data_IF_866533466818
#
_entry.id   IF_866533466818
#
_cell.length_a   1.000
_cell.length_b   1.000
_cell.length_c   1.000
_cell.angle_alpha   90.00
_cell.angle_beta   90.00
_cell.angle_gamma   90.00
#
_symmetry.space_group_name_H-M   'P 1'
#
loop_
_entity.id
_entity.type
_entity.pdbx_description
1 polymer ?
#
# COMPACT_ATOMS: atom_id res chain seq x y z
N UNK A 1 -29.87 27.31 31.74
CA UNK A 1 -28.74 26.33 31.63
C UNK A 1 -29.02 25.35 29.98
N UNK A 2 -28.68 25.83 29.31
CA UNK A 2 -29.05 24.70 27.87
C UNK A 2 -27.95 23.97 27.73
N UNK A 3 -28.18 22.64 27.82
CA UNK A 3 -27.30 21.97 27.97
C UNK A 3 -27.15 21.80 26.23
N UNK A 4 -25.88 21.92 25.68
CA UNK A 4 -25.32 21.60 24.16
C UNK A 4 -24.76 20.54 24.14
N UNK A 5 -25.16 19.49 23.86
CA UNK A 5 -24.47 18.16 23.52
C UNK A 5 -24.31 18.77 21.92
N UNK A 6 -23.89 19.08 21.95
CA UNK A 6 -22.75 18.87 20.23
C UNK A 6 -22.74 17.72 19.96
N UNK A 7 -23.52 17.10 18.86
CA UNK A 7 -23.50 16.07 18.47
C UNK A 7 -22.30 16.00 17.44
N UNK A 8 -20.84 15.56 17.79
CA UNK A 8 -19.69 15.29 17.03
C UNK A 8 -20.34 14.92 15.50
N UNK A 9 -20.83 15.80 14.82
CA UNK A 9 -21.08 15.71 13.27
C UNK A 9 -19.96 14.53 12.75
N UNK A 10 -20.34 13.05 12.93
CA UNK A 10 -19.21 12.23 12.05
C UNK A 10 -19.02 12.56 10.35
N UNK A 11 -17.71 13.42 10.17
CA UNK A 11 -17.23 13.71 9.22
C UNK A 11 -17.95 12.88 7.74
N UNK A 12 -18.50 13.47 6.99
CA UNK A 12 -18.77 12.77 6.05
C UNK A 12 -17.81 11.75 5.22
N UNK A 13 -17.54 10.81 4.84
CA UNK A 13 -16.23 9.98 4.31
C UNK A 13 -16.35 10.46 2.78
N UNK A 14 -14.45 11.12 2.85
CA UNK A 14 -14.32 11.59 1.50
C UNK A 14 -14.94 10.90 0.54
N UNK A 15 -15.07 11.49 -1.13
CA UNK A 15 -15.15 10.74 -1.99
C UNK A 15 -13.38 9.83 -2.91
N UNK A 16 -12.49 10.50 -2.13
CA UNK A 16 -11.46 9.73 -2.78
C UNK A 16 -10.26 10.28 -1.50
N UNK A 17 -9.53 9.23 -1.57
CA UNK A 17 -8.12 9.75 -0.87
C UNK A 17 -7.45 11.35 -1.54
N UNK A 18 -6.54 11.83 -0.85
CA UNK A 18 -5.92 13.20 -1.13
C UNK A 18 -5.44 12.89 -2.74
N UNK A 19 -4.22 12.29 -2.79
CA UNK A 19 -4.13 12.02 -4.53
C UNK A 19 -5.03 11.73 -4.93
N UNK A 20 -6.19 11.18 -4.96
CA UNK A 20 -7.16 11.10 -5.91
C UNK A 20 -6.36 9.37 -6.82
N UNK A 21 -6.01 8.75 -6.03
CA UNK A 21 -5.20 7.38 -6.53
C UNK A 21 -6.70 6.31 -6.09
N UNK A 22 -7.34 6.48 -5.02
CA UNK A 22 -8.19 5.44 -4.64
C UNK A 22 -9.68 6.06 -3.99
N UNK A 23 -10.45 6.19 -4.93
CA UNK A 23 -12.03 6.29 -4.88
C UNK A 23 -12.76 5.44 -3.82
N UNK A 24 -13.23 6.47 -2.62
CA UNK A 24 -14.31 5.43 -1.98
C UNK A 24 -15.59 5.04 -2.51
N UNK A 25 -16.16 3.44 -2.39
CA UNK A 25 -17.16 3.62 -2.88
C UNK A 25 -18.47 3.80 -2.15
N UNK A 26 -19.31 3.87 -2.51
CA UNK A 26 -20.55 3.39 -1.11
C UNK A 26 -20.67 2.92 -0.04
N UNK A 27 -20.40 3.24 0.78
CA UNK A 27 -20.11 1.82 2.28
C UNK A 27 -19.01 1.95 2.94
N UNK A 28 -17.71 2.88 2.39
CA UNK A 28 -17.07 3.14 3.00
C UNK A 28 -16.94 3.67 4.68
N UNK A 29 -16.31 3.55 5.59
CA UNK A 29 -16.39 4.01 7.08
C UNK A 29 -15.05 4.51 7.36
N UNK A 30 -15.00 5.89 8.12
CA UNK A 30 -13.90 6.57 8.60
C UNK A 30 -13.85 5.60 9.62
N UNK A 31 -12.29 5.07 10.11
CA UNK A 31 -12.07 4.12 11.26
C UNK A 31 -11.92 5.33 12.57
N UNK A 32 -12.48 5.61 13.40
CA UNK A 32 -12.51 6.07 14.89
C UNK A 32 -11.76 5.29 16.19
N UNK A 33 -12.30 4.22 16.54
CA UNK A 33 -12.18 2.98 17.07
C UNK A 33 -11.60 1.46 16.83
N UNK A 34 -10.60 1.15 17.22
CA UNK A 34 -9.83 0.14 16.77
C UNK A 34 -10.63 -1.09 17.56
N UNK A 35 -11.56 -1.25 18.76
CA UNK A 35 -12.10 -2.00 18.86
C UNK A 35 -13.48 -2.41 18.48
N UNK A 36 -14.48 -1.09 18.01
CA UNK A 36 -15.40 -1.33 16.99
C UNK A 36 -15.21 -2.09 16.07
N UNK A 37 -14.52 -1.57 15.37
CA UNK A 37 -13.87 -1.90 13.86
C UNK A 37 -13.74 -3.04 13.32
N UNK A 38 -12.52 -3.69 14.80
CA UNK A 38 -12.60 -5.15 14.76
C UNK A 38 -13.62 -5.59 14.90
N UNK A 39 -14.40 -5.74 15.96
CA UNK A 39 -15.82 -6.30 16.18
C UNK A 39 -16.72 -6.28 15.30
N UNK A 40 -16.85 -5.13 14.79
CA UNK A 40 -17.86 -5.15 13.22
C UNK A 40 -17.32 -5.99 12.47
N UNK A 41 -16.39 -6.39 11.86
CA UNK A 41 -15.84 -7.19 10.75
C UNK A 41 -16.24 -8.76 11.44
N UNK A 42 -15.55 -8.88 12.49
CA UNK A 42 -15.67 -10.11 12.84
C UNK A 42 -17.10 -10.57 13.54
N UNK A 43 -18.02 -9.70 13.48
CA UNK A 43 -19.28 -9.87 13.64
C UNK A 43 -20.43 -10.47 12.46
N UNK A 44 -19.46 -9.71 11.30
CA UNK A 44 -20.10 -9.47 9.69
C UNK A 44 -19.63 -11.17 9.43
N UNK A 45 -18.18 -11.59 9.68
CA UNK A 45 -17.85 -12.39 9.03
C UNK A 45 -18.67 -13.89 10.04
N UNK A 46 -18.93 -13.77 11.13
CA UNK A 46 -20.03 -14.39 11.88
C UNK A 46 -20.94 -15.01 11.57
N UNK A 47 -21.96 -13.23 11.06
CA UNK A 47 -23.27 -14.41 10.32
C UNK A 47 -23.08 -14.51 9.04
N UNK A 48 -22.15 -14.70 8.37
CA UNK A 48 -22.40 -15.46 6.74
C UNK A 48 -22.11 -16.94 6.88
N UNK A 49 -23.53 -17.27 6.63
CA UNK A 49 -23.51 -19.14 6.39
C UNK A 49 -22.26 -20.06 5.82
N UNK A 50 -21.44 -20.56 6.38
CA UNK A 50 -20.92 -21.29 5.61
C UNK A 50 -21.55 -22.98 5.00
N UNK A 51 -21.15 -22.16 3.73
CA UNK A 51 -21.25 -23.36 2.38
C UNK A 51 -20.17 -23.74 2.05
N UNK A 52 -19.53 -24.81 3.20
CA UNK A 52 -17.96 -24.72 3.17
C UNK A 52 -17.82 -26.24 2.12
N UNK A 53 -18.06 -26.08 1.16
CA UNK A 53 -17.68 -27.07 -0.28
C UNK A 53 -15.92 -26.48 -0.44
N UNK A 54 -14.74 -27.23 0.35
CA UNK A 54 -14.18 -27.43 -0.89
C UNK A 54 -12.43 -26.80 0.20
N UNK A 55 -12.90 -25.78 1.23
CA UNK A 55 -11.59 -25.25 1.72
C UNK A 55 -11.10 -25.98 2.44
N UNK A 56 -9.86 -26.58 2.39
CA UNK A 56 -8.83 -27.64 2.97
C UNK A 56 -8.04 -26.30 4.01
N UNK A 57 -8.63 -26.45 5.34
CA UNK A 57 -8.02 -25.07 6.41
C UNK A 57 -6.55 -25.41 6.51
N UNK A 58 -5.64 -24.63 5.51
CA UNK A 58 -4.54 -24.38 5.50
C UNK A 58 -4.07 -23.14 5.75
N UNK A 59 -3.13 -22.68 6.34
CA UNK A 59 -2.40 -21.29 6.56
C UNK A 59 -2.38 -19.77 5.79
N UNK A 60 -3.40 -20.38 4.69
CA UNK A 60 -4.24 -19.45 3.41
C UNK A 60 -3.37 -19.16 2.44
N UNK A 61 -2.02 -19.43 2.14
CA UNK A 61 -1.08 -19.76 1.35
C UNK A 61 -1.87 -20.82 0.10
N UNK A 62 -1.51 -21.02 -1.20
CA UNK A 62 -2.11 -21.27 -2.58
C UNK A 62 -1.89 -22.53 -2.36
N UNK A 63 -0.46 -23.23 -2.33
CA UNK A 63 -0.20 -24.33 -2.34
C UNK A 63 1.04 -24.64 -1.65
N UNK A 64 0.68 -25.83 -0.87
CA UNK A 64 1.96 -26.54 0.12
C UNK A 64 2.51 -27.93 -0.13
N UNK A 65 2.79 -28.04 -1.67
CA UNK A 65 3.05 -29.03 -2.31
C UNK A 65 4.00 -28.75 -3.18
N UNK A 66 3.60 -27.50 -4.17
CA UNK A 66 4.42 -27.27 -5.20
C UNK A 66 5.50 -26.02 -4.98
N UNK A 67 6.88 -26.08 -5.63
CA UNK A 67 7.78 -25.33 -5.44
C UNK A 67 7.68 -24.36 -6.22
N UNK A 68 6.85 -24.20 -7.36
CA UNK A 68 7.16 -23.89 -8.60
C UNK A 68 5.19 -23.93 -9.06
N UNK A 69 4.89 -22.46 -8.85
CA UNK A 69 3.28 -22.52 -9.06
C UNK A 69 3.09 -21.72 -10.41
N UNK A 70 3.01 -22.50 -11.35
CA UNK A 70 2.28 -21.80 -12.74
C UNK A 70 1.16 -21.90 -12.53
N UNK A 71 0.35 -20.67 -12.94
CA UNK A 71 -1.09 -20.05 -12.75
C UNK A 71 -1.52 -19.41 -13.99
N UNK A 72 -2.74 -19.36 -14.41
CA UNK A 72 -3.04 -18.47 -15.00
C UNK A 72 -4.21 -17.44 -14.15
N UNK A 73 -3.90 -15.98 -13.98
CA UNK A 73 -4.84 -15.06 -13.32
C UNK A 73 -5.63 -14.98 -14.78
N UNK A 74 -6.85 -15.12 -14.15
CA UNK A 74 -8.04 -15.48 -15.25
C UNK A 74 -9.09 -14.33 -14.42
N UNK A 75 -9.11 -12.86 -15.49
CA UNK A 75 -9.70 -11.75 -15.24
C UNK A 75 -11.19 -11.68 -16.28
N UNK A 76 -12.27 -11.72 -15.58
CA UNK A 76 -13.85 -12.00 -16.39
C UNK A 76 -14.02 -10.19 -16.03
N UNK A 77 -15.45 -10.17 -17.28
CA UNK A 77 -15.94 -8.87 -17.10
C UNK A 77 -16.99 -8.81 -16.16
N UNK A 78 -17.19 -7.74 -15.28
CA UNK A 78 -17.82 -7.58 -14.64
C UNK A 78 -19.34 -7.81 -14.94
N UNK A 79 -20.19 -8.60 -14.27
CA UNK A 79 -21.57 -9.47 -14.50
C UNK A 79 -22.10 -8.21 -13.98
N UNK A 80 -23.03 -7.61 -14.82
CA UNK A 80 -24.44 -6.45 -14.50
C UNK A 80 -25.44 -7.57 -13.84
N UNK A 81 -24.86 -7.29 -12.62
CA UNK A 81 -26.03 -7.64 -11.57
C UNK A 81 -27.20 -7.31 -11.67
N UNK A 82 -28.34 -7.87 -12.28
CA UNK A 82 -29.15 -7.82 -12.43
C UNK A 82 -30.24 -7.33 -11.16
N UNK A 83 -30.46 -6.76 -10.24
CA UNK A 83 -31.00 -6.13 -9.25
C UNK A 83 -32.48 -5.46 -9.85
N UNK A 84 -33.16 -5.90 -10.39
CA UNK A 84 -34.43 -6.10 -10.31
C UNK A 84 -35.24 -7.29 -10.22
N UNK A 85 -36.55 -6.93 -9.40
CA UNK A 85 -37.35 -8.40 -8.76
C UNK A 85 -38.24 -8.89 -10.14
N UNK A 86 -38.18 -10.17 -10.10
CA UNK A 86 -38.62 -11.03 -10.72
C UNK A 86 -40.22 -10.14 -10.68
N UNK A 87 -40.85 -9.30 -11.26
CA UNK A 87 -42.37 -9.53 -11.37
C UNK A 87 -42.99 -10.18 -13.21
N UNK A 88 -43.32 -11.45 -12.52
CA UNK A 88 -44.25 -12.62 -13.80
C UNK A 88 -44.29 -11.52 -14.93
N UNK A 89 -43.26 -11.78 -15.95
CA UNK A 89 -44.07 -11.32 -17.62
C UNK A 89 -45.28 -12.12 -17.73
N UNK A 90 -46.24 -10.74 -18.51
CA UNK A 90 -47.40 -10.86 -19.36
C UNK A 90 -46.54 -11.19 -20.82
N UNK A 91 -47.13 -11.89 -21.61
CA UNK A 91 -46.88 -12.48 -22.99
C UNK A 91 -46.86 -11.19 -24.22
N UNK A 92 -46.47 -10.62 -24.34
CA UNK A 92 -46.03 -9.91 -25.36
C UNK A 92 -44.95 -10.14 -26.39
N UNK A 93 -45.36 -9.94 -27.82
CA UNK A 93 -44.51 -10.81 -29.40
C UNK A 93 -43.54 -9.49 -29.53
N UNK A 94 -42.00 -10.19 -29.92
CA UNK A 94 -41.00 -9.42 -30.87
C UNK A 94 -41.13 -8.29 -31.32
N UNK A 95 -39.59 -7.57 -31.12
CA UNK A 95 -38.90 -6.66 -31.71
C UNK A 95 -37.55 -7.19 -31.70
N UNK A 96 -36.89 -7.66 -32.62
CA UNK A 96 -35.19 -7.82 -33.54
C UNK A 96 -34.86 -6.54 -33.40
N UNK A 97 -33.89 -5.80 -32.57
CA UNK A 97 -33.01 -4.67 -32.59
C UNK A 97 -31.29 -5.69 -33.18
N UNK A 98 -30.70 -5.16 -33.62
CA UNK A 98 -29.39 -5.01 -34.32
C UNK A 98 -28.83 -5.70 -33.21
N UNK A 99 -27.84 -6.66 -33.57
CA UNK A 99 -26.86 -7.76 -32.28
C UNK A 99 -25.30 -6.72 -32.96
N UNK A 100 -24.97 -6.33 -31.79
CA UNK A 100 -23.54 -5.56 -31.95
C UNK A 100 -23.00 -5.43 -30.13
N UNK A 101 -23.38 -6.10 -29.39
CA UNK A 101 -22.13 -6.14 -28.42
C UNK A 101 -21.16 -7.05 -28.81
N UNK A 102 -19.94 -6.42 -29.14
CA UNK A 102 -18.43 -7.29 -28.68
C UNK A 102 -18.83 -7.73 -27.09
N UNK A 103 -18.86 -8.40 -26.82
CA UNK A 103 -18.77 -9.62 -25.38
C UNK A 103 -17.23 -9.49 -25.31
N UNK A 104 -16.77 -8.60 -23.81
CA UNK A 104 -15.60 -8.52 -23.83
C UNK A 104 -15.07 -9.54 -23.35
N UNK A 105 -13.99 -10.26 -24.20
CA UNK A 105 -13.40 -11.26 -23.76
C UNK A 105 -13.05 -11.68 -22.70
N UNK A 106 -12.79 -13.08 -21.72
CA UNK A 106 -12.11 -13.09 -20.82
C UNK A 106 -10.37 -12.74 -20.80
N UNK A 107 -9.80 -12.42 -20.03
CA UNK A 107 -8.22 -12.10 -20.28
C UNK A 107 -7.88 -13.36 -19.62
N UNK A 108 -7.05 -13.87 -19.64
CA UNK A 108 -5.74 -14.54 -19.24
C UNK A 108 -3.97 -14.65 -19.08
N UNK A 109 -3.71 -14.39 -17.77
CA UNK A 109 -2.71 -14.01 -17.99
C UNK A 109 -1.60 -14.79 -16.54
N UNK A 110 -0.42 -15.33 -17.73
CA UNK A 110 0.17 -16.43 -17.16
C UNK A 110 0.82 -16.01 -16.49
N UNK A 111 1.11 -16.86 -15.18
CA UNK A 111 2.57 -15.98 -14.17
C UNK A 111 3.09 -17.54 -13.55
N UNK A 112 4.41 -17.09 -12.99
CA UNK A 112 5.26 -18.36 -12.74
C UNK A 112 5.79 -17.39 -11.25
N UNK A 113 5.79 -18.53 -10.09
CA UNK A 113 5.62 -17.95 -8.79
C UNK A 113 6.95 -19.50 -8.27
N UNK A 114 8.04 -18.52 -7.66
CA UNK A 114 9.04 -19.56 -7.09
C UNK A 114 8.86 -19.71 -5.42
N UNK A 115 8.45 -20.83 -4.88
CA UNK A 115 7.92 -20.04 -3.42
C UNK A 115 9.46 -21.15 -2.84
N UNK A 116 9.92 -20.86 -1.76
CA UNK A 116 10.62 -21.77 -1.07
C UNK A 116 10.08 -22.45 0.30
N UNK A 117 9.54 -23.64 0.19
CA UNK A 117 8.95 -24.62 0.94
C UNK A 117 9.70 -24.92 2.15
N UNK A 118 11.11 -24.88 1.41
CA UNK A 118 12.17 -25.08 3.03
C UNK A 118 12.30 -24.18 3.86
N UNK A 119 12.36 -22.48 3.73
CA UNK A 119 12.54 -22.04 4.42
C UNK A 119 11.18 -21.49 5.55
N UNK A 120 9.59 -21.69 4.74
CA UNK A 120 8.73 -21.75 5.54
C UNK A 120 8.69 -22.64 6.75
N UNK A 121 9.20 -23.96 6.60
CA UNK A 121 9.42 -25.11 7.22
C UNK A 121 10.76 -25.17 8.55
N UNK A 122 11.49 -24.16 8.13
CA UNK A 122 13.19 -23.93 8.45
C UNK A 122 13.65 -23.25 9.16
N UNK A 123 12.56 -21.93 8.74
CA UNK A 123 13.09 -20.96 9.35
C UNK A 123 11.92 -20.32 10.02
N UNK A 124 12.20 -19.97 12.02
CA UNK A 124 11.00 -19.52 12.81
C UNK A 124 10.68 -18.37 12.21
N UNK A 125 9.06 -17.95 11.84
CA UNK A 125 8.48 -16.85 11.81
C UNK A 125 8.34 -16.37 10.20
N UNK A 126 9.51 -16.92 9.28
CA UNK A 126 9.57 -16.91 7.95
C UNK A 126 7.98 -17.34 7.28
N UNK A 127 7.25 -16.21 6.92
CA UNK A 127 5.69 -16.61 6.19
C UNK A 127 5.69 -15.84 4.57
N UNK A 128 6.85 -14.89 4.10
CA UNK A 128 7.45 -14.60 3.06
C UNK A 128 8.04 -15.47 1.73
N UNK A 129 8.56 -16.54 2.24
CA UNK A 129 8.78 -17.34 1.07
C UNK A 129 7.74 -18.13 0.28
N UNK A 130 5.92 -18.56 0.80
CA UNK A 130 5.22 -18.28 0.12
C UNK A 130 4.47 -17.61 -0.62
N UNK A 131 3.12 -17.73 -1.36
CA UNK A 131 2.32 -17.29 -2.10
C UNK A 131 0.85 -17.01 -1.06
N UNK A 132 0.82 -15.80 -0.69
CA UNK A 132 -0.70 -15.71 -0.07
C UNK A 132 -1.51 -15.14 -0.69
N UNK A 133 -2.75 -15.98 -0.34
CA UNK A 133 -4.02 -15.79 -1.59
C UNK A 133 -4.30 -14.45 -1.44
N UNK A 134 -4.01 -13.60 -0.29
CA UNK A 134 -4.41 -12.22 -0.08
C UNK A 134 -3.72 -11.30 -1.51
N UNK A 135 -2.04 -11.57 -1.62
CA UNK A 135 -1.73 -10.46 -3.07
C UNK A 135 -2.02 -11.43 -4.31
N UNK A 136 -2.90 -12.76 -4.40
CA UNK A 136 -3.64 -12.85 -5.56
C UNK A 136 -5.12 -12.52 -6.06
N UNK A 137 -5.48 -12.18 -5.27
CA UNK A 137 -7.23 -11.44 -4.84
C UNK A 137 -7.07 -9.93 -5.32
N UNK A 138 -5.88 -9.56 -4.40
CA UNK A 138 -5.82 -8.14 -4.43
C UNK A 138 -5.22 -8.08 -6.42
N UNK A 139 -4.22 -8.58 -6.44
CA UNK A 139 -3.60 -8.48 -7.90
C UNK A 139 -4.69 -8.57 -8.97
N UNK A 140 -5.31 -9.63 -9.14
CA UNK A 140 -6.38 -9.94 -9.88
C UNK A 140 -7.76 -8.51 -10.01
N UNK A 141 -7.87 -8.49 -8.53
CA UNK A 141 -9.13 -7.05 -8.68
C UNK A 141 -8.46 -5.85 -9.38
N UNK A 142 -7.39 -5.61 -9.12
CA UNK A 142 -6.68 -4.20 -9.64
C UNK A 142 -6.40 -4.52 -11.31
N UNK A 143 -6.13 -5.80 -12.02
CA UNK A 143 -6.26 -6.20 -12.85
C UNK A 143 -7.63 -6.34 -13.33
N UNK A 144 -8.62 -6.90 -13.30
CA UNK A 144 -9.48 -6.58 -13.22
C UNK A 144 -10.15 -5.19 -13.31
N UNK A 145 -10.24 -4.35 -13.02
CA UNK A 145 -10.17 -2.67 -12.81
C UNK A 145 -9.34 -2.48 -14.09
N UNK A 146 -8.35 -2.46 -13.96
CA UNK A 146 -7.41 -2.09 -15.39
C UNK A 146 -8.15 -2.48 -16.79
N UNK A 147 -8.44 -3.97 -17.36
CA UNK A 147 -8.95 -4.63 -18.39
C UNK A 147 -10.26 -4.23 -18.23
N UNK A 148 -11.29 -4.13 -17.60
CA UNK A 148 -12.51 -3.78 -17.79
C UNK A 148 -12.76 -2.36 -16.45
N UNK A 149 -12.25 -1.11 -17.00
CA UNK A 149 -12.28 0.15 -16.54
C UNK A 149 -14.10 0.75 -16.48
N UNK A 150 -14.25 1.14 -15.20
CA UNK A 150 -15.55 1.63 -14.87
C UNK A 150 -15.70 2.79 -14.17
N UNK A 151 -16.62 3.96 -14.47
CA UNK A 151 -16.90 4.96 -13.84
C UNK A 151 -16.84 4.84 -12.19
N UNK A 152 -17.01 3.56 -11.92
CA UNK A 152 -16.93 3.75 -10.07
C UNK A 152 -15.66 2.15 -9.65
N UNK A 153 -15.21 2.48 -10.90
CA UNK A 153 -13.22 1.65 -10.04
C UNK A 153 -12.72 2.34 -8.61
N UNK A 154 -12.47 1.65 -8.30
CA UNK A 154 -11.90 1.72 -6.57
C UNK A 154 -10.50 2.29 -6.90
N UNK A 155 -9.54 2.13 -8.29
CA UNK A 155 -8.45 2.65 -8.29
C UNK A 155 -8.55 3.58 -9.72
N UNK A 156 -8.17 4.64 -9.51
CA UNK A 156 -8.06 5.78 -10.28
C UNK A 156 -6.91 5.12 -11.20
N UNK A 157 -6.82 4.51 -12.42
CA UNK A 157 -5.81 3.82 -13.37
C UNK A 157 -5.14 5.17 -14.35
N UNK A 158 -5.44 6.31 -14.35
CA UNK A 158 -4.70 7.57 -14.99
C UNK A 158 -3.79 7.87 -13.54
N UNK A 159 -4.23 7.93 -12.45
CA UNK A 159 -3.15 8.09 -10.99
C UNK A 159 -2.18 7.10 -11.28
N UNK A 160 -2.73 6.50 -10.97
CA UNK A 160 -1.68 4.74 -10.80
C UNK A 160 -0.67 4.79 -12.22
N UNK A 161 -0.71 4.82 -12.81
CA UNK A 161 0.15 4.94 -14.61
C UNK A 161 1.49 6.13 -14.00
N UNK A 162 1.05 7.22 -13.24
CA UNK A 162 2.25 7.82 -12.83
C UNK A 162 2.76 7.86 -11.73
N UNK A 163 1.95 6.89 -10.70
CA UNK A 163 2.33 6.64 -9.29
C UNK A 163 3.87 6.01 -9.13
N UNK A 164 4.18 6.70 -8.39
CA UNK A 164 5.39 5.45 -7.56
C UNK A 164 4.43 4.84 -6.68
N UNK A 165 4.83 3.28 -6.49
CA UNK A 165 4.23 2.60 -5.54
C UNK A 165 5.27 1.92 -4.60
N UNK A 166 5.37 1.65 -3.86
CA UNK A 166 6.13 1.00 -2.47
C UNK A 166 5.21 -0.16 -1.72
N UNK A 167 5.57 -1.52 -2.15
CA UNK A 167 5.39 -2.64 -1.59
C UNK A 167 5.83 -2.88 -0.36
N UNK A 168 5.29 -2.80 1.36
CA UNK A 168 6.14 -3.58 2.38
C UNK A 168 5.55 -4.90 2.72
N UNK A 169 7.00 -5.91 2.58
CA UNK A 169 6.82 -7.46 2.53
C UNK A 169 6.35 -7.83 1.56
N UNK A 170 7.11 -7.78 0.38
CA UNK A 170 6.80 -8.07 -0.86
C UNK A 170 6.26 -9.87 -0.54
N UNK A 171 7.20 -10.64 0.05
CA UNK A 171 7.01 -11.78 0.20
C UNK A 171 7.37 -12.80 -1.24
N UNK A 172 6.60 -13.24 -1.63
CA UNK A 172 6.82 -13.88 -2.93
C UNK A 172 7.37 -12.73 -4.02
N UNK A 173 7.13 -11.48 -3.93
CA UNK A 173 6.88 -10.53 -5.12
C UNK A 173 5.64 -10.81 -6.14
N UNK A 174 4.39 -11.50 -5.99
CA UNK A 174 3.61 -11.28 -7.19
C UNK A 174 2.91 -10.24 -7.52
N UNK A 175 2.33 -9.28 -6.44
CA UNK A 175 2.00 -8.30 -6.69
C UNK A 175 2.82 -7.01 -7.60
N UNK A 176 4.30 -7.18 -7.48
CA UNK A 176 5.35 -6.39 -8.26
C UNK A 176 5.72 -7.43 -9.64
N UNK A 177 5.24 -8.36 -9.57
CA UNK A 177 5.21 -8.82 -10.67
C UNK A 177 3.77 -8.42 -12.16
N UNK A 178 3.18 -8.17 -11.01
CA UNK A 178 1.52 -8.10 -11.69
C UNK A 178 1.01 -7.05 -12.07
N UNK A 179 1.70 -5.80 -11.15
CA UNK A 179 1.61 -4.19 -10.90
C UNK A 179 2.06 -3.46 -11.51
N UNK A 180 3.58 -4.07 -11.04
CA UNK A 180 4.42 -3.17 -11.76
C UNK A 180 4.75 -2.39 -12.94
N UNK A 181 3.98 -3.35 -14.25
CA UNK A 181 3.75 -2.83 -15.35
C UNK A 181 2.54 -2.00 -15.50
N UNK A 182 1.71 -1.42 -14.50
CA UNK A 182 0.48 -0.46 -14.42
C UNK A 182 1.11 0.79 -13.54
N UNK A 183 2.02 1.36 -12.99
CA UNK A 183 2.67 2.10 -12.55
C UNK A 183 4.01 3.01 -13.11
N UNK A 184 4.64 3.62 -12.77
CA UNK A 184 5.34 4.55 -13.38
C UNK A 184 6.25 3.78 -12.89
N UNK A 185 6.51 3.54 -11.20
CA UNK A 185 7.86 3.09 -10.59
C UNK A 185 7.13 1.91 -9.72
N UNK A 186 7.22 0.41 -9.34
CA UNK A 186 7.06 -0.20 -8.00
C UNK A 186 8.65 -0.66 -7.49
N UNK A 187 8.91 -0.12 -6.18
CA UNK A 187 9.55 -0.53 -5.26
C UNK A 187 8.79 -2.17 -4.87
N UNK A 188 9.52 -2.99 -4.43
CA UNK A 188 8.76 -4.01 -3.73
C UNK A 188 10.14 -4.25 -2.56
N UNK A 189 9.84 -4.47 -1.65
CA UNK A 189 10.63 -4.35 -0.12
C UNK A 189 10.64 -5.54 0.89
N UNK A 190 11.31 -6.17 0.92
CA UNK A 190 10.95 -7.05 2.13
C UNK A 190 12.79 -7.20 2.67
N UNK A 191 12.75 -8.38 4.14
CA UNK A 191 14.23 -8.56 4.16
C UNK A 191 15.06 -8.88 3.44
N UNK A 192 16.48 -8.27 3.14
CA UNK A 192 18.02 -8.51 2.69
C UNK A 192 17.07 -10.42 1.56
N UNK A 193 17.08 -11.22 3.03
CA UNK A 193 17.01 -12.60 2.33
C UNK A 193 16.26 -12.97 2.12
N UNK A 194 15.12 -12.59 1.45
CA UNK A 194 13.76 -12.55 0.98
C UNK A 194 13.40 -11.99 -0.64
N UNK A 195 14.44 -11.01 -0.61
CA UNK A 195 14.78 -10.21 -1.54
C UNK A 195 15.09 -10.84 -3.20
N UNK A 196 15.98 -12.30 -2.41
CA UNK A 196 16.36 -13.03 -4.04
C UNK A 196 14.98 -13.67 -4.66
N UNK A 197 14.70 -14.13 -3.54
CA UNK A 197 12.97 -14.81 -3.89
C UNK A 197 12.23 -13.99 -4.97
N UNK A 198 12.23 -12.27 -4.36
CA UNK A 198 11.65 -11.77 -4.74
C UNK A 198 12.00 -11.37 -6.68
N UNK A 199 13.54 -11.17 -6.50
CA UNK A 199 14.11 -10.82 -7.64
C UNK A 199 13.99 -12.22 -8.57
N UNK A 200 14.04 -13.24 -8.35
CA UNK A 200 13.81 -14.71 -9.01
C UNK A 200 12.31 -14.73 -9.83
N UNK A 201 11.79 -13.86 -9.13
CA UNK A 201 10.45 -14.02 -9.46
C UNK A 201 10.20 -13.16 -10.14
N UNK A 202 10.29 -12.25 -10.25
CA UNK A 202 10.44 -11.08 -11.38
C UNK A 202 11.07 -11.38 -12.93
N UNK A 203 12.35 -12.31 -13.07
CA UNK A 203 13.37 -12.59 -14.25
C UNK A 203 12.33 -14.19 -14.27
N UNK A 204 11.72 -14.83 -13.81
CA UNK A 204 10.86 -16.07 -14.24
C UNK A 204 9.68 -15.47 -15.15
N UNK A 205 9.65 -13.68 -15.02
CA UNK A 205 8.33 -13.14 -15.72
C UNK A 205 8.56 -12.46 -16.71
N UNK A 206 9.81 -12.02 -17.02
CA UNK A 206 10.80 -11.32 -18.04
C UNK A 206 11.18 -10.10 -17.98
N UNK A 207 10.52 -9.29 -15.99
CA UNK A 207 10.75 -8.36 -15.42
C UNK A 207 12.44 -8.14 -15.27
N UNK A 208 12.95 -7.41 -15.57
CA UNK A 208 14.53 -6.78 -14.87
C UNK A 208 13.98 -6.01 -13.57
N UNK A 209 14.32 -6.37 -12.70
CA UNK A 209 14.44 -5.52 -11.72
C UNK A 209 16.22 -4.40 -11.38
N UNK A 210 16.36 -3.31 -10.95
CA UNK A 210 17.12 -2.27 -10.47
C UNK A 210 17.55 -3.09 -9.24
N UNK A 211 18.57 -3.32 -8.80
CA UNK A 211 18.83 -3.23 -7.59
C UNK A 211 19.94 -2.02 -6.97
N UNK A 212 18.88 -1.22 -5.90
CA UNK A 212 19.36 -0.21 -5.10
C UNK A 212 20.79 -0.35 -4.77
N UNK A 213 21.79 0.07 -5.76
CA UNK A 213 23.32 0.17 -5.14
C UNK A 213 24.03 1.73 -5.90
N UNK A 214 24.53 2.11 -4.85
CA UNK A 214 25.47 3.44 -4.67
C UNK A 214 26.09 3.37 -6.32
N UNK A 215 26.10 4.80 -7.11
CA UNK A 215 26.79 4.88 -8.18
C UNK A 215 28.11 3.74 -8.27
N UNK A 216 28.19 3.33 -8.49
CA UNK A 216 29.61 2.38 -9.53
C UNK A 216 30.26 3.49 -10.67
N UNK A 217 31.75 3.16 -10.18
CA UNK A 217 32.55 3.82 -11.37
C UNK A 217 32.53 3.59 -12.64
N UNK A 218 32.79 4.38 -13.35
CA UNK A 218 33.13 4.11 -15.00
C UNK A 218 33.17 2.88 -15.00
N UNK A 219 32.65 1.74 -16.30
CA UNK A 219 33.18 0.74 -17.07
C UNK A 219 33.35 1.38 -18.25
N UNK A 220 34.65 1.48 -18.85
CA UNK A 220 35.12 1.61 -20.40
C UNK A 220 34.39 0.72 -21.19
N UNK A 221 34.14 1.53 -22.23
CA UNK A 221 34.39 1.44 -23.53
C UNK A 221 34.16 0.02 -23.97
N UNK A 222 33.31 -1.00 -24.61
CA UNK A 222 32.98 -1.78 -25.34
C UNK A 222 31.93 -1.61 -26.49
N UNK A 223 32.36 -1.44 -27.78
CA UNK A 223 31.31 -1.41 -29.05
C UNK A 223 31.03 -3.02 -29.40
N UNK A 224 29.87 -3.12 -29.22
CA UNK A 224 29.29 -3.84 -30.33
C UNK A 224 27.82 -3.34 -31.33
N UNK A 225 28.31 -2.81 -32.71
CA UNK A 225 27.42 -2.83 -33.35
C UNK A 225 26.24 -3.77 -33.91
N UNK A 226 24.97 -3.64 -33.33
CA UNK A 226 24.02 -4.31 -34.31
C UNK A 226 22.97 -3.08 -34.65
N UNK A 227 22.68 -3.39 -35.77
CA UNK A 227 21.39 -2.59 -36.57
C UNK A 227 20.44 -3.20 -36.20
N UNK A 228 19.06 -2.00 -36.17
CA UNK A 228 17.94 -1.46 -36.14
C UNK A 228 17.51 -1.88 -38.17
N UNK A 229 16.18 -1.81 -38.27
CA UNK A 229 15.37 -1.20 -38.72
C UNK A 229 13.96 -1.49 -38.07
N UNK A 230 13.09 -0.73 -37.59
CA UNK A 230 11.82 -0.62 -37.66
C UNK A 230 10.45 0.12 -36.68
N UNK A 231 9.93 1.68 -37.19
CA UNK A 231 9.07 2.48 -35.74
C UNK A 231 7.69 1.33 -35.52
N UNK A 232 7.49 1.67 -34.36
CA UNK A 232 6.37 1.63 -33.93
C UNK A 232 6.00 2.47 -32.78
N UNK A 233 5.60 3.54 -33.10
CA UNK A 233 5.33 4.67 -32.08
C UNK A 233 4.59 4.70 -30.59
N UNK A 234 5.10 5.31 -29.36
CA UNK A 234 4.32 5.05 -28.42
C UNK A 234 5.40 4.86 -27.36
N UNK A 235 5.28 6.30 -26.50
CA UNK A 235 6.45 6.60 -25.88
C UNK A 235 6.77 5.75 -24.32
N UNK A 236 6.97 4.51 -24.35
CA UNK A 236 6.63 3.13 -22.79
C UNK A 236 7.69 4.15 -22.22
N UNK A 237 7.16 5.43 -21.24
CA UNK A 237 8.06 5.14 -20.07
C UNK A 237 8.55 3.86 -19.31
N UNK A 238 9.43 4.06 -19.29
CA UNK A 238 10.09 2.38 -18.76
C UNK A 238 9.26 2.46 -17.75
N UNK A 239 8.53 1.35 -17.31
CA UNK A 239 7.80 1.02 -16.02
C UNK A 239 9.20 0.32 -15.49
N UNK A 240 9.97 0.95 -14.23
CA UNK A 240 10.83 0.44 -13.13
C UNK A 240 9.96 -0.31 -12.00
N UNK A 241 10.91 -1.70 -11.82
CA UNK A 241 10.49 -2.29 -11.03
C UNK A 241 12.23 -1.91 -10.09
N UNK A 242 12.28 -1.69 -9.01
CA UNK A 242 13.15 -1.41 -7.86
C UNK A 242 12.80 -2.53 -6.95
N UNK A 243 14.38 -3.07 -6.37
CA UNK A 243 14.10 -3.89 -5.16
C UNK A 243 14.96 -3.06 -3.90
N UNK A 244 14.05 -2.93 -2.76
CA UNK A 244 14.43 -2.54 -1.67
C UNK A 244 14.99 -3.24 -0.23
N UNK A 245 16.09 -2.79 0.39
CA UNK A 245 15.47 -3.65 1.75
C UNK A 245 14.96 -2.50 3.06
N UNK A 246 14.13 -3.31 3.65
CA UNK A 246 13.35 -2.13 4.65
C UNK A 246 13.25 -4.00 5.94
N UNK A 247 13.89 -3.13 6.53
CA UNK A 247 13.68 -4.15 8.15
C UNK A 247 12.80 -3.10 8.72
N UNK A 248 11.45 -3.25 9.30
CA UNK A 248 10.83 -2.66 9.70
C UNK A 248 11.09 -2.26 11.48
N UNK A 249 11.51 -3.98 11.96
CA UNK A 249 12.23 -3.48 13.33
C UNK A 249 14.13 -2.58 13.14
N UNK A 250 14.45 -2.77 12.13
CA UNK A 250 15.62 -2.05 11.92
C UNK A 250 14.90 0.33 12.12
N UNK A 251 13.61 0.05 10.86
CA UNK A 251 13.54 1.36 11.01
C UNK A 251 12.84 1.97 12.50
N UNK A 252 11.89 1.04 13.11
CA UNK A 252 11.47 1.35 14.64
C UNK A 252 12.61 1.77 15.56
N UNK A 253 14.00 1.13 15.20
CA UNK A 253 14.97 1.30 16.33
C UNK A 253 15.40 2.47 16.01
N UNK A 254 15.70 2.79 14.37
CA UNK A 254 16.45 4.26 14.14
C UNK A 254 15.44 5.46 14.66
N UNK A 255 13.88 5.20 14.80
CA UNK A 255 12.89 6.16 15.39
C UNK A 255 13.31 6.32 16.50
N UNK A 256 13.12 5.20 17.69
CA UNK A 256 13.30 5.12 18.93
C UNK A 256 15.10 5.93 18.89
N UNK A 257 15.82 5.79 18.54
CA UNK A 257 17.16 6.21 18.93
C UNK A 257 16.63 8.21 18.54
N UNK A 258 16.37 8.24 17.38
CA UNK A 258 16.08 9.73 17.03
C UNK A 258 15.12 10.46 18.05
N UNK A 259 14.41 10.01 18.37
CA UNK A 259 13.58 10.76 19.69
C UNK A 259 14.15 10.73 20.96
N UNK A 260 15.21 9.40 21.74
CA UNK A 260 16.14 9.83 21.86
C UNK A 260 17.34 11.00 22.30
N UNK A 261 17.57 11.18 20.73
CA UNK A 261 18.43 12.06 20.63
C UNK A 261 17.58 13.62 20.88
N UNK A 262 16.51 14.01 20.62
CA UNK A 262 15.94 15.02 20.74
C UNK A 262 15.75 15.94 22.05
N UNK A 263 16.49 16.74 22.18
CA UNK A 263 16.62 17.43 23.38
C UNK A 263 14.74 17.56 24.07
N UNK A 264 14.49 16.67 25.19
CA UNK A 264 13.01 16.85 25.51
C UNK A 264 13.21 18.70 26.42
N UNK A 265 12.28 19.14 26.02
CA UNK A 265 11.95 20.53 26.83
C UNK A 265 11.60 20.67 27.94
N UNK A 266 12.93 20.08 28.77
CA UNK A 266 12.68 20.02 30.03
C UNK A 266 12.25 21.42 30.65
N UNK A 267 11.05 21.90 30.80
CA UNK A 267 10.66 22.43 31.95
C UNK A 267 12.07 23.12 32.61
N UNK A 268 12.54 24.24 32.51
CA UNK A 268 13.01 25.00 33.34
C UNK A 268 11.81 25.28 34.56
N UNK A 269 11.92 25.20 35.63
CA UNK A 269 11.82 25.83 36.86
C UNK A 269 11.94 27.10 36.47
N UNK A 270 10.84 28.38 36.62
CA UNK A 270 11.11 29.38 36.94
C UNK A 270 12.14 29.98 37.65
N UNK A 271 13.19 31.13 37.36
CA UNK A 271 14.09 31.63 38.51
C UNK A 271 12.64 33.12 38.90
N UNK A 272 12.40 32.74 39.89
CA UNK A 272 11.97 34.47 40.69
C UNK A 272 13.19 35.57 40.46
N UNK A 273 11.93 36.28 40.03
CA UNK A 273 12.97 38.18 39.85
C UNK A 273 12.94 38.64 41.04
N UNK A 274 13.66 40.10 41.34
CA UNK A 274 14.81 40.24 40.84
C UNK A 274 15.73 40.89 41.87
N UNK A 275 16.60 41.26 40.85
CA UNK A 275 17.60 42.23 41.76
C UNK A 275 18.48 42.97 41.14
N UNK A 276 18.40 44.34 41.07
CA UNK A 276 19.04 45.36 40.92
C UNK A 276 20.67 45.55 40.66
N UNK A 277 21.22 45.43 40.00
CA UNK A 277 22.91 46.12 39.83
C UNK A 277 23.18 46.94 38.51
N UNK A 278 23.84 47.63 38.53
CA UNK A 278 24.13 48.85 37.46
C UNK A 278 25.23 48.27 36.95
N UNK A 279 25.70 49.08 35.30
CA UNK A 279 26.18 49.06 34.36
C UNK A 279 28.01 50.05 34.75
N UNK A 280 29.05 49.88 34.31
CA UNK A 280 29.31 50.16 32.81
C UNK A 280 30.26 49.69 31.66
N UNK A 281 29.73 49.92 30.32
CA UNK A 281 30.01 49.60 28.96
C UNK A 281 31.79 49.86 28.91
N UNK A 282 32.63 49.13 28.16
CA UNK A 282 33.60 49.61 26.73
C UNK A 282 33.90 48.18 25.75
N UNK A 283 34.16 48.59 25.20
CA UNK A 283 33.85 47.77 23.11
C UNK A 283 35.57 47.26 23.12
N UNK A 284 34.73 46.17 21.68
CA UNK A 284 35.66 45.75 20.89
C UNK A 284 36.64 44.63 21.27
N UNK A 285 36.04 43.14 20.64
CA UNK A 285 36.93 42.77 19.66
C UNK A 285 35.78 41.44 19.05
N UNK A 286 35.90 42.07 17.89
CA UNK A 286 35.57 40.26 16.62
C UNK A 286 34.90 39.34 16.84
N UNK A 287 33.33 39.72 15.71
CA UNK A 287 32.66 38.82 15.29
C UNK A 287 33.70 37.80 14.00
N UNK A 288 33.63 36.39 14.14
CA UNK A 288 34.22 35.31 13.35
C UNK A 288 32.87 34.59 13.01
N UNK A 289 32.41 35.56 12.03
CA UNK A 289 31.21 35.05 10.69
C UNK A 289 32.23 33.75 10.49
N UNK A 290 30.94 32.22 10.43
CA UNK A 290 31.23 30.99 9.58
C UNK A 290 30.07 31.18 9.17
N UNK A 291 30.02 31.55 7.51
CA UNK A 291 29.14 31.23 6.57
C UNK A 291 29.61 30.26 5.98
N UNK A 292 28.34 29.26 5.96
CA UNK A 292 28.34 27.89 5.32
C UNK A 292 27.73 28.31 3.92
N UNK A 293 28.43 27.95 2.93
CA UNK A 293 27.82 28.30 1.69
C UNK A 293 26.35 27.96 1.30
N UNK A 294 25.88 29.36 0.65
CA UNK A 294 24.82 29.13 -0.70
C UNK A 294 25.50 29.45 -1.50
N UNK A 295 25.38 28.53 -2.50
CA UNK A 295 25.63 28.42 -4.08
C UNK A 295 23.99 28.55 -4.35
N UNK A 296 23.84 30.02 -4.71
CA UNK A 296 22.53 30.56 -5.71
C UNK A 296 22.84 30.17 -7.31
N UNK A 297 22.82 29.07 -8.06
CA UNK A 297 22.89 29.09 -9.57
C UNK A 297 21.60 29.18 -9.82
N UNK A 298 20.72 30.00 -10.45
CA UNK A 298 19.23 29.94 -10.72
C UNK A 298 18.69 29.12 -12.06
N UNK A 299 18.13 28.55 -11.75
CA UNK A 299 17.54 27.99 -13.03
C UNK A 299 16.20 26.99 -12.78
N UNK A 300 15.30 27.23 -13.63
CA UNK A 300 13.97 27.06 -13.04
C UNK A 300 13.45 25.57 -12.23
N UNK A 301 11.77 26.87 -12.42
CA UNK A 301 11.18 26.22 -11.09
C UNK A 301 10.13 25.00 -11.84
N UNK A 302 10.82 23.90 -11.77
CA UNK A 302 10.50 22.49 -12.05
C UNK A 302 10.06 21.96 -11.11
N UNK A 303 9.35 21.28 -10.71
CA UNK A 303 9.02 20.22 -9.80
C UNK A 303 10.36 18.74 -9.58
N UNK A 304 10.76 19.17 -7.84
CA UNK A 304 11.21 17.93 -7.84
C UNK A 304 10.79 17.89 -6.50
N UNK A 305 9.81 16.66 -6.23
CA UNK A 305 9.77 16.11 -4.87
C UNK A 305 10.03 14.72 -6.12
N UNK A 306 11.42 13.75 -6.35
CA UNK A 306 11.62 12.62 -6.62
C UNK A 306 11.72 11.51 -6.07
N UNK A 307 11.33 11.86 -4.40
CA UNK A 307 11.55 10.43 -3.19
C UNK A 307 10.63 10.29 -2.46
N UNK A 308 9.33 10.48 -2.60
CA UNK A 308 7.86 9.99 -2.24
C UNK A 308 7.20 9.23 -3.14
N UNK A 309 6.53 8.29 -2.25
CA UNK A 309 5.60 7.31 -3.08
C UNK A 309 4.35 8.03 -3.12
N UNK A 310 3.62 7.24 -3.90
CA UNK A 310 2.07 8.16 -4.29
C UNK A 310 1.40 6.96 -3.18
N UNK A 311 1.27 5.65 -3.02
CA UNK A 311 1.17 4.44 -2.57
C UNK A 311 2.49 3.83 -1.82
N UNK A 312 1.43 3.71 -0.79
CA UNK A 312 2.13 2.58 -0.04
C UNK A 312 1.61 1.54 0.27
N UNK A 313 1.63 -0.14 -0.44
CA UNK A 313 0.59 -1.69 -0.05
C UNK A 313 1.38 -2.24 0.79
N UNK A 314 0.21 -2.79 1.93
CA UNK A 314 0.87 -4.11 2.98
C UNK A 314 0.20 -4.53 2.92
N UNK A 315 0.49 -5.84 2.57
CA UNK A 315 -0.60 -7.16 2.01
C UNK A 315 0.01 -7.80 2.74
N UNK A 316 -1.07 -8.88 3.28
CA UNK A 316 -1.16 -10.37 4.48
C UNK A 316 -0.04 -9.41 5.47
N UNK A 317 0.32 -8.49 6.04
CA UNK A 317 1.34 -8.17 6.91
C UNK A 317 1.39 -8.27 8.49
N UNK A 318 0.03 -8.57 8.60
CA UNK A 318 -0.18 -8.06 10.29
C UNK A 318 -0.75 -10.06 10.52
N UNK A 319 0.17 -10.41 11.42
CA UNK A 319 0.44 -11.85 11.84
C UNK A 319 0.67 -11.80 13.05
N UNK A 320 2.01 -11.30 13.54
CA UNK A 320 2.66 -11.15 14.92
C UNK A 320 2.70 -10.00 15.65
N UNK A 321 2.47 -9.99 16.43
CA UNK A 321 2.04 -8.80 17.55
C UNK A 321 3.53 -8.08 17.84
N UNK A 322 4.36 -8.60 17.99
CA UNK A 322 5.69 -8.30 17.97
C UNK A 322 6.12 -7.34 16.86
N UNK A 323 5.49 -7.31 15.72
CA UNK A 323 5.81 -6.55 14.32
C UNK A 323 4.90 -5.53 14.27
N UNK A 324 3.60 -5.15 14.97
CA UNK A 324 3.27 -3.81 15.08
C UNK A 324 3.40 -2.82 14.92
N UNK A 325 4.26 -2.78 15.89
CA UNK A 325 4.76 -1.62 16.33
C UNK A 325 5.81 -1.35 14.87
N UNK A 326 6.53 -1.74 15.20
CA UNK A 326 7.70 -1.79 13.61
C UNK A 326 7.20 -1.34 12.42
N UNK A 327 5.85 -1.99 12.06
CA UNK A 327 5.26 -1.98 10.98
C UNK A 327 4.21 -0.67 10.67
N UNK A 328 3.91 -0.25 11.81
CA UNK A 328 3.06 1.11 12.27
C UNK A 328 4.31 2.36 11.65
N UNK A 329 5.62 2.17 12.52
CA UNK A 329 6.61 3.15 12.37
C UNK A 329 7.11 3.40 11.13
N UNK A 330 7.06 2.20 10.35
CA UNK A 330 7.55 2.01 8.91
C UNK A 330 6.28 2.64 7.87
N UNK A 331 5.16 2.34 8.15
CA UNK A 331 4.08 3.58 7.60
C UNK A 331 4.48 5.14 7.70
N UNK A 332 4.57 5.31 9.12
CA UNK A 332 5.15 6.53 9.41
C UNK A 332 5.86 7.08 8.80
N UNK A 333 7.08 6.49 8.67
CA UNK A 333 8.53 6.77 7.63
C UNK A 333 8.19 7.43 6.42
N UNK A 334 7.33 6.66 5.65
CA UNK A 334 7.01 6.91 4.78
C UNK A 334 5.71 6.90 3.97
N UNK A 335 4.87 7.57 5.20
CA UNK A 335 3.73 8.44 5.21
C UNK A 335 3.95 9.83 5.70
N UNK A 336 4.93 10.79 5.75
CA UNK A 336 4.98 11.96 6.81
C UNK A 336 3.64 12.86 6.52
N UNK A 337 3.45 13.75 7.39
CA UNK A 337 2.19 14.47 8.08
C UNK A 337 2.32 15.64 6.50
N UNK A 338 0.98 15.95 5.92
CA UNK A 338 1.08 17.22 4.87
C UNK A 338 1.87 16.37 3.95
N UNK A 339 2.25 14.94 3.63
CA UNK A 339 2.39 14.31 2.70
C UNK A 339 1.43 14.04 1.45
N UNK A 340 1.79 13.60 0.16
CA UNK A 340 0.38 12.85 -0.70
C UNK A 340 0.75 11.67 -0.40
N UNK A 341 1.55 10.69 0.35
CA UNK A 341 1.49 9.38 -0.19
C UNK A 341 0.32 9.17 0.56
N UNK A 342 0.06 7.88 0.42
CA UNK A 342 -1.25 7.15 0.72
C UNK A 342 -1.18 5.86 1.41
N UNK A 343 -1.46 5.12 2.14
CA UNK A 343 -1.20 3.61 2.78
C UNK A 343 -2.66 2.78 2.25
N UNK A 344 -2.20 1.93 1.65
CA UNK A 344 -3.83 0.45 1.62
C UNK A 344 -3.18 -0.45 2.38
N UNK A 345 -3.85 -0.94 3.24
CA UNK A 345 -3.38 -2.33 4.20
C UNK A 345 -4.44 -3.09 3.69
N UNK A 346 -4.65 -4.39 3.29
CA UNK A 346 -4.74 -5.24 2.28
C UNK A 346 -4.66 -6.40 3.68
N UNK A 347 -5.55 -7.05 4.62
CA UNK A 347 -5.12 -8.63 5.04
C UNK A 347 -6.61 -8.97 5.48
N UNK A 348 -6.00 -10.62 5.31
CA UNK A 348 -7.21 -12.26 5.48
C UNK A 348 -7.44 -11.82 7.35
N UNK A 349 -8.81 -12.05 7.57
CA UNK A 349 -9.14 -11.78 8.87
C UNK A 349 -9.01 -12.87 9.81
N UNK A 350 -7.64 -13.49 10.49
CA UNK A 350 -7.43 -14.56 10.99
C UNK A 350 -7.69 -14.05 12.66
N UNK A 351 -7.08 -13.24 13.71
CA UNK A 351 -6.97 -12.79 15.13
C UNK A 351 -7.28 -11.44 15.04
N UNK A 352 -8.45 -11.57 15.81
CA UNK A 352 -9.33 -9.97 16.05
C UNK A 352 -7.75 -9.57 16.96
N UNK A 353 -7.53 -10.20 18.00
CA UNK A 353 -6.50 -9.64 19.01
C UNK A 353 -4.83 -9.04 17.96
N UNK A 354 -4.89 -9.33 17.06
CA UNK A 354 -3.54 -8.83 16.58
C UNK A 354 -3.96 -7.55 15.58
N UNK A 355 -5.60 -7.73 14.70
CA UNK A 355 -5.84 -6.47 14.23
C UNK A 355 -6.15 -5.42 14.82
N UNK A 356 -6.73 -5.86 16.40
CA UNK A 356 -6.78 -4.65 16.88
C UNK A 356 -5.66 -4.37 17.56
N UNK A 357 -4.87 -4.89 17.99
CA UNK A 357 -3.76 -4.35 18.46
C UNK A 357 -3.06 -3.29 17.60
N UNK A 358 -2.69 -3.73 16.15
CA UNK A 358 -2.55 -2.71 14.93
C UNK A 358 -3.37 -1.59 14.58
N UNK A 359 -4.31 -2.28 14.67
CA UNK A 359 -5.52 -0.58 14.33
C UNK A 359 -5.82 0.17 15.68
N UNK A 360 -5.69 -0.18 16.41
CA UNK A 360 -5.15 0.82 18.05
C UNK A 360 -3.47 1.41 17.64
N UNK A 361 -2.43 0.77 17.53
CA UNK A 361 -1.22 1.61 16.83
C UNK A 361 -1.50 2.33 16.40
N UNK A 362 -2.01 1.83 15.23
CA UNK A 362 -1.99 2.62 13.82
C UNK A 362 -2.83 3.95 13.99
N UNK A 363 -4.38 4.41 15.03
CA UNK A 363 -4.81 5.03 15.14
C UNK A 363 -4.39 6.12 16.45
N UNK A 364 -3.63 5.58 17.05
CA UNK A 364 -2.98 5.78 18.55
C UNK A 364 -1.39 6.72 18.58
N UNK A 365 -0.80 6.27 17.49
CA UNK A 365 0.16 6.96 16.94
C UNK A 365 0.07 8.92 16.65
N UNK A 366 0.24 9.18 18.54
CA UNK A 366 0.16 10.38 18.61
C UNK A 366 1.58 11.42 18.51
N UNK A 367 2.65 11.10 18.14
CA UNK A 367 3.38 11.83 17.58
C UNK A 367 2.82 12.60 16.12
N UNK A 368 2.20 12.30 15.46
CA UNK A 368 1.51 13.18 15.02
C UNK A 368 0.52 14.65 15.32
N UNK A 369 0.34 14.92 16.39
CA UNK A 369 -0.11 16.11 17.39
C UNK A 369 -0.62 16.95 16.66
N UNK A 370 -0.56 17.73 15.23
CA UNK A 370 -1.36 18.32 14.55
C UNK A 370 -1.52 17.81 13.37
N UNK A 371 -1.49 16.24 12.69
CA UNK A 371 -1.60 15.60 11.90
C UNK A 371 -2.20 14.13 11.99
N UNK A 372 -3.47 14.03 12.81
CA UNK A 372 -3.47 12.39 12.68
C UNK A 372 -3.89 11.69 11.53
N UNK A 373 -3.91 10.52 11.59
CA UNK A 373 -4.04 9.79 10.51
C UNK A 373 -5.57 9.45 10.24
N UNK A 374 -5.83 9.96 9.07
CA UNK A 374 -7.23 9.34 8.85
C UNK A 374 -7.64 8.07 8.35
N UNK A 375 -8.29 7.29 8.84
CA UNK A 375 -8.13 5.61 8.39
C UNK A 375 -9.78 5.55 7.61
N UNK A 376 -9.71 4.87 6.16
CA UNK A 376 -10.94 4.42 5.93
C UNK A 376 -11.04 3.25 5.61
N UNK A 377 -11.91 2.43 6.08
CA UNK A 377 -12.62 1.13 5.54
C UNK A 377 -13.18 1.25 4.38
N UNK A 378 -12.45 0.19 3.67
CA UNK A 378 -13.59 -0.59 2.09
C UNK A 378 -14.62 -1.49 2.52
N UNK A 379 -15.73 -1.23 1.56
CA UNK A 379 -16.84 -1.86 1.67
C UNK A 379 -16.12 -3.45 1.53
N UNK A 380 -16.73 -4.16 2.04
CA UNK A 380 -15.73 -6.12 1.41
C UNK A 380 -16.81 -6.59 0.33
N UNK A 381 -17.93 -5.45 -0.88
CA UNK A 381 -18.19 -6.48 -1.63
C UNK A 381 -17.30 -5.60 -2.66
N UNK A 382 -16.07 -4.53 -2.19
CA UNK A 382 -15.56 -4.12 -3.20
C UNK A 382 -14.33 -4.45 -3.53
N UNK A 383 -14.21 -5.07 -2.38
CA UNK A 383 -12.58 -5.71 -2.20
C UNK A 383 -12.62 -7.17 -3.37
N UNK A 384 -13.69 -7.46 -3.72
CA UNK A 384 -13.95 -8.48 -4.69
C UNK A 384 -14.33 -10.13 -4.33
N UNK A 385 -14.76 -10.55 -5.05
CA UNK A 385 -15.24 -12.14 -4.74
C UNK A 385 -13.83 -12.58 -4.68
N UNK A 386 -13.97 -14.26 -3.46
CA UNK A 386 -12.92 -15.14 -3.20
C UNK A 386 -13.30 -16.52 -4.33
N UNK A 387 -13.29 -16.59 -5.08
CA UNK A 387 -13.72 -17.83 -5.73
C UNK A 387 -15.36 -18.38 -5.63
N UNK A 388 -16.40 -17.47 -5.67
CA UNK A 388 -17.44 -17.29 -5.19
C UNK A 388 -18.04 -17.10 -3.88
N UNK A 389 -17.30 -17.65 -3.05
CA UNK A 389 -17.35 -17.05 -1.55
C UNK A 389 -17.38 -15.49 -1.18
N UNK A 390 -17.58 -14.70 -0.17
CA UNK A 390 -17.27 -13.57 -0.19
C UNK A 390 -15.96 -13.18 0.99
N UNK A 391 -15.19 -12.08 0.47
CA UNK A 391 -13.91 -11.71 0.84
C UNK A 391 -13.89 -12.18 2.49
N UNK A 392 -13.15 -12.49 2.69
CA UNK A 392 -12.80 -12.83 4.28
C UNK A 392 -11.59 -11.54 4.32
N UNK A 393 -11.73 -10.56 4.03
CA UNK A 393 -10.28 -10.07 4.13
C UNK A 393 -10.98 -8.15 4.59
N UNK A 394 -9.93 -7.29 4.33
CA UNK A 394 -10.15 -6.55 4.81
C UNK A 394 -9.24 -5.29 3.83
N UNK A 395 -10.00 -4.00 3.74
CA UNK A 395 -9.11 -2.90 2.75
C UNK A 395 -9.44 -1.63 4.08
N UNK A 396 -7.99 -1.20 4.18
CA UNK A 396 -7.77 0.26 5.24
C UNK A 396 -7.06 1.14 4.44
N UNK A 397 -7.46 1.99 4.37
CA UNK A 397 -6.76 3.18 3.14
C UNK A 397 -6.09 4.63 4.31
N UNK A 398 -5.16 4.70 4.60
CA UNK A 398 -4.73 5.67 5.47
C UNK A 398 -3.70 6.62 4.52
N UNK A 399 -4.48 7.75 5.47
CA UNK A 399 -3.42 8.89 4.80
C UNK A 399 -2.96 10.10 6.32
N UNK A 400 -2.36 11.02 6.23
CA UNK A 400 -2.24 11.82 6.90
C UNK A 400 -2.18 13.67 6.24
N UNK A 401 -3.07 14.50 6.69
CA UNK A 401 -3.20 15.84 5.93
C UNK A 401 -2.61 17.14 7.08
#
# INVERSE_FOLDING_TARGET
>A
MSDGSQDETDAPVPTSCPNGLINFPQGSVIVHDADEEILELYMNLATTQETDEGHTGGLGFLDSTSSCLEMDVVLRPPTLDSGAGTIPASSGRKRKGPKGKSEKEEVRLPVRVQQDLTALKGRKGDTGSVLWRSSLYLARHILTQHHYPSPNSLINLEVLQRSRVLELGAGTGLLAVLLSPLCAEYTASDRLENLKLVHRNLELNGLAPRSSSLPSPSASTGKSKRKDPGKAAGVIATQRTVLEEIDWVAVSNQRLRAEARSPTKTLRPLPSSPTLAKTPLSPHRAARSLSGHIDSSGGDKGDIRSDEYDLVLAVDCIYNENLVKPLVDTLNAYCPPGGNTVVWVVVELRSSDVLTLFMDTWLSDSLSGDHPWTIVRLPAETMGAWDGTRPRWVGWVGWRT
#
